data_IF_092136777398
#
_entry.id   IF_092136777398
#
_cell.length_a   1.000
_cell.length_b   1.000
_cell.length_c   1.000
_cell.angle_alpha   90.00
_cell.angle_beta   90.00
_cell.angle_gamma   90.00
#
_symmetry.space_group_name_H-M   'P 1'
#
loop_
_entity.id
_entity.type
_entity.pdbx_description
1 polymer ?
#
# COMPACT_ATOMS: atom_id res chain seq x y z
N UNK A 1 -19.61 23.13 30.05
CA UNK A 1 -18.21 22.84 31.37
C UNK A 1 -17.49 21.54 31.18
N UNK A 2 -17.48 20.99 30.18
CA UNK A 2 -16.83 19.77 30.57
C UNK A 2 -15.22 19.16 30.38
N UNK A 3 -14.24 18.82 31.23
CA UNK A 3 -13.38 18.89 32.14
C UNK A 3 -12.37 18.13 30.86
N UNK A 4 -11.22 18.64 30.35
CA UNK A 4 -10.40 18.42 29.62
C UNK A 4 -9.54 17.49 30.72
N UNK A 5 -8.85 16.14 30.44
CA UNK A 5 -7.96 15.60 31.48
C UNK A 5 -6.63 15.69 30.55
N UNK A 6 -5.71 16.54 31.10
CA UNK A 6 -4.45 16.80 30.91
C UNK A 6 -3.51 15.59 31.01
N UNK A 7 -3.09 14.91 30.21
CA UNK A 7 -1.92 13.90 30.57
C UNK A 7 -0.62 14.77 29.49
N UNK A 8 0.42 15.05 30.44
CA UNK A 8 1.81 15.51 29.84
C UNK A 8 1.82 16.74 29.29
N UNK A 9 1.23 17.95 29.62
CA UNK A 9 1.85 19.69 29.48
C UNK A 9 2.13 19.70 28.19
N UNK A 10 1.58 18.60 26.85
CA UNK A 10 2.03 19.14 25.49
C UNK A 10 0.11 19.48 24.90
N UNK A 11 -0.30 20.46 24.67
CA UNK A 11 -1.39 20.72 24.07
C UNK A 11 -0.93 19.91 22.29
N UNK A 12 -1.33 19.43 22.17
CA UNK A 12 -1.09 18.48 20.52
C UNK A 12 -2.58 19.81 19.86
N UNK A 13 -2.35 20.73 19.01
CA UNK A 13 -2.85 21.05 18.29
C UNK A 13 -2.84 20.09 17.23
N UNK A 14 -4.46 19.62 16.97
CA UNK A 14 -4.65 18.92 15.74
C UNK A 14 -3.99 19.85 14.51
N UNK A 15 -2.97 19.00 14.07
CA UNK A 15 -1.71 20.05 13.07
C UNK A 15 -2.92 19.12 11.72
N UNK A 16 -3.21 19.58 11.07
CA UNK A 16 -3.60 19.48 9.53
C UNK A 16 -2.80 19.83 9.07
N UNK A 17 -1.76 18.60 9.00
CA UNK A 17 -1.10 18.68 8.00
C UNK A 17 -0.71 18.00 6.44
N UNK A 18 -0.09 18.43 6.01
CA UNK A 18 -0.80 18.33 3.98
C UNK A 18 -0.61 16.97 3.32
N UNK A 19 -2.19 16.76 3.46
CA UNK A 19 -2.87 16.14 2.03
C UNK A 19 -3.17 16.64 0.82
N UNK A 20 -2.66 18.25 0.43
CA UNK A 20 -3.43 18.84 -0.62
C UNK A 20 -3.16 18.40 -1.67
N UNK A 21 -1.73 18.04 -2.30
CA UNK A 21 -1.65 17.81 -3.71
C UNK A 21 -2.03 16.16 -4.11
N UNK A 22 -2.38 15.35 -3.13
CA UNK A 22 -3.01 14.07 -3.57
C UNK A 22 -4.88 14.32 -3.46
N UNK A 23 -5.13 14.95 -2.20
CA UNK A 23 -6.61 15.48 -2.46
C UNK A 23 -6.80 16.25 -3.51
N UNK A 24 -6.03 17.38 -3.79
CA UNK A 24 -6.43 17.77 -5.00
C UNK A 24 -5.96 17.32 -6.41
N UNK A 25 -5.69 16.06 -6.32
CA UNK A 25 -5.59 15.49 -7.69
C UNK A 25 -7.51 14.66 -7.62
N UNK A 26 -7.76 14.17 -6.72
CA UNK A 26 -8.69 13.48 -6.22
C UNK A 26 -9.74 14.06 -6.95
N UNK A 27 -9.62 16.18 -6.26
CA UNK A 27 -10.68 16.85 -6.57
C UNK A 27 -10.60 17.27 -8.17
N UNK A 28 -9.65 17.42 -8.20
CA UNK A 28 -9.69 18.02 -9.63
C UNK A 28 -10.17 16.70 -10.44
N UNK A 29 -10.29 15.31 -10.36
CA UNK A 29 -10.62 14.80 -11.30
C UNK A 29 -12.08 14.51 -10.73
N UNK A 30 -12.51 14.29 -9.72
CA UNK A 30 -14.01 14.50 -9.83
C UNK A 30 -14.55 15.79 -10.48
N UNK A 31 -13.77 16.88 -10.41
CA UNK A 31 -14.57 18.06 -10.91
C UNK A 31 -14.21 17.59 -12.35
N UNK A 32 -13.77 16.97 -13.31
CA UNK A 32 -13.14 16.70 -14.39
C UNK A 32 -14.53 15.90 -15.21
N UNK A 33 -15.01 15.05 -14.29
CA UNK A 33 -15.93 14.18 -14.74
C UNK A 33 -16.93 13.73 -13.93
N UNK A 34 -17.80 14.86 -13.60
CA UNK A 34 -18.68 15.24 -13.08
C UNK A 34 -19.82 14.08 -14.21
N UNK A 35 -19.79 14.34 -15.20
CA UNK A 35 -21.32 13.40 -16.57
C UNK A 35 -21.20 12.64 -16.20
N UNK A 36 -20.07 11.64 -15.53
CA UNK A 36 -20.09 10.23 -15.92
C UNK A 36 -19.43 9.99 -14.16
N UNK A 37 -20.32 10.66 -13.46
CA UNK A 37 -20.09 10.34 -11.97
C UNK A 37 -21.02 9.37 -11.42
N UNK A 38 -21.73 8.49 -12.13
CA UNK A 38 -22.16 7.06 -11.77
C UNK A 38 -21.97 6.22 -12.69
N UNK A 39 -20.74 6.58 -13.83
CA UNK A 39 -20.28 5.58 -14.17
C UNK A 39 -19.70 4.00 -13.43
N UNK A 40 -19.01 2.31 -13.50
CA UNK A 40 -18.16 2.36 -13.19
C UNK A 40 -16.33 2.60 -13.62
N UNK A 41 -16.46 3.14 -14.77
CA UNK A 41 -15.35 4.19 -14.80
C UNK A 41 -14.73 4.67 -14.07
N UNK A 42 -15.71 5.85 -13.56
CA UNK A 42 -15.66 6.81 -12.49
C UNK A 42 -15.58 6.31 -11.07
N UNK A 43 -16.04 5.45 -10.53
CA UNK A 43 -15.61 4.85 -9.48
C UNK A 43 -14.26 3.75 -9.29
N UNK A 44 -13.85 3.08 -10.35
CA UNK A 44 -12.68 2.35 -10.34
C UNK A 44 -11.61 3.32 -10.54
N UNK A 45 -11.49 4.52 -11.22
CA UNK A 45 -11.14 5.74 -11.21
C UNK A 45 -10.47 6.80 -10.13
N UNK A 46 -11.76 6.85 -9.76
CA UNK A 46 -11.46 7.43 -7.71
C UNK A 46 -10.94 6.70 -7.31
N UNK A 47 -11.47 5.22 -6.79
CA UNK A 47 -10.44 4.06 -5.84
C UNK A 47 -9.12 4.11 -6.48
N UNK A 48 -8.87 4.30 -7.79
CA UNK A 48 -7.11 4.53 -8.27
C UNK A 48 -6.61 5.43 -7.38
N UNK A 49 -6.93 6.53 -7.51
CA UNK A 49 -6.75 8.14 -6.80
C UNK A 49 -6.74 7.41 -5.44
N UNK A 50 -7.53 7.09 -4.68
CA UNK A 50 -7.59 6.60 -3.06
C UNK A 50 -6.64 6.50 -2.76
N UNK A 51 -6.51 5.14 -3.68
CA UNK A 51 -5.23 4.12 -3.47
C UNK A 51 -3.65 4.98 -3.20
N UNK A 52 -3.80 5.61 -4.35
CA UNK A 52 -2.52 6.37 -4.57
C UNK A 52 -2.17 7.22 -3.79
N UNK A 53 -3.40 7.97 -2.80
CA UNK A 53 -3.14 8.84 -2.01
C UNK A 53 -2.47 8.20 -0.81
N UNK A 54 -3.68 6.99 -0.31
CA UNK A 54 -2.75 6.23 0.65
C UNK A 54 -1.79 5.23 0.53
N UNK A 55 -1.25 5.00 -0.65
CA UNK A 55 0.13 4.34 -0.73
C UNK A 55 0.95 5.52 -0.28
N UNK A 56 1.25 6.70 -0.90
CA UNK A 56 1.59 7.93 -0.71
C UNK A 56 1.89 8.33 0.39
N UNK A 57 0.60 8.81 1.64
CA UNK A 57 0.60 9.34 2.84
C UNK A 57 0.69 7.97 3.67
N UNK A 58 0.72 6.78 3.78
CA UNK A 58 0.94 6.10 4.84
C UNK A 58 1.87 5.09 4.50
N UNK A 59 2.36 4.57 3.55
CA UNK A 59 3.69 3.91 2.95
C UNK A 59 4.84 4.66 2.42
N UNK A 60 4.52 6.02 2.39
CA UNK A 60 5.73 6.88 1.44
C UNK A 60 6.24 6.40 0.70
N UNK A 61 5.53 5.98 -0.27
CA UNK A 61 5.35 5.40 -1.69
C UNK A 61 5.69 6.39 -2.59
N UNK A 62 6.47 6.72 -3.22
CA UNK A 62 6.73 8.00 -4.29
C UNK A 62 6.94 7.38 -5.67
N UNK A 63 6.74 8.79 -6.76
CA UNK A 63 6.49 8.22 -8.20
C UNK A 63 5.41 7.65 -8.75
N UNK A 64 4.32 7.85 -7.76
CA UNK A 64 3.34 7.08 -8.24
C UNK A 64 2.40 7.64 -9.48
N UNK A 65 2.33 6.59 -10.68
CA UNK A 65 1.42 7.21 -11.88
C UNK A 65 0.37 6.25 -12.17
N UNK A 66 -0.96 6.32 -12.16
CA UNK A 66 -1.49 5.52 -13.23
C UNK A 66 -0.96 5.40 -14.40
N UNK A 67 -0.98 3.60 -15.11
CA UNK A 67 -0.95 3.23 -16.12
C UNK A 67 -2.16 2.94 -17.25
N UNK A 68 -3.07 3.30 -16.85
CA UNK A 68 -4.26 2.30 -17.17
C UNK A 68 -4.97 2.64 -18.74
N UNK A 69 -5.38 1.89 -19.10
CA UNK A 69 -5.48 1.52 -20.23
C UNK A 69 -5.81 -0.04 -20.89
N UNK A 70 -6.26 -0.37 -22.46
CA UNK A 70 -6.20 -1.56 -22.55
C UNK A 70 -5.22 -2.49 -22.91
N UNK A 71 -4.11 -1.98 -22.46
CA UNK A 71 -2.71 -2.62 -22.25
C UNK A 71 -2.05 -2.81 -21.72
N UNK A 72 -2.58 -2.35 -20.43
CA UNK A 72 -2.19 -2.18 -18.96
C UNK A 72 -1.67 -3.64 -17.79
N UNK A 73 -1.92 -4.60 -18.57
CA UNK A 73 -1.87 -6.29 -18.32
C UNK A 73 -2.80 -6.50 -16.75
N UNK A 74 -3.34 -5.57 -16.10
CA UNK A 74 -4.35 -5.62 -14.69
C UNK A 74 -2.97 -4.93 -13.92
N UNK A 75 -2.06 -3.80 -13.96
CA UNK A 75 -1.58 -3.11 -13.53
C UNK A 75 -1.81 -1.89 -13.86
N UNK A 76 -2.75 -0.92 -12.70
CA UNK A 76 -3.45 0.30 -12.66
C UNK A 76 -2.72 1.50 -12.11
N UNK A 77 -1.68 0.59 -11.01
CA UNK A 77 -0.78 1.70 -10.99
C UNK A 77 0.97 1.56 -10.22
N UNK A 78 1.92 2.20 -10.87
CA UNK A 78 3.09 1.71 -10.83
C UNK A 78 3.73 2.68 -9.86
N UNK A 79 4.71 2.80 -8.77
CA UNK A 79 5.86 3.63 -8.05
C UNK A 79 7.11 3.04 -7.64
N UNK A 80 7.60 3.55 -6.38
CA UNK A 80 8.56 3.35 -6.18
C UNK A 80 8.47 3.36 -4.52
N UNK A 81 9.07 2.78 -3.44
CA UNK A 81 8.97 2.38 -2.30
C UNK A 81 9.91 2.37 -1.25
N UNK A 82 10.55 3.66 -0.68
CA UNK A 82 11.96 3.68 -0.56
C UNK A 82 12.06 3.48 1.47
N UNK A 83 11.94 2.01 1.04
CA UNK A 83 12.04 1.32 2.06
C UNK A 83 13.21 1.28 3.09
N UNK A 84 14.63 1.98 3.00
CA UNK A 84 15.45 2.77 3.67
C UNK A 84 14.92 3.52 4.55
N UNK A 85 14.19 4.93 3.59
CA UNK A 85 13.55 5.69 4.35
C UNK A 85 12.58 5.39 5.39
N UNK A 86 11.96 4.16 5.68
CA UNK A 86 11.12 3.88 6.24
C UNK A 86 11.90 3.07 7.48
N UNK A 87 12.41 1.97 7.22
CA UNK A 87 13.80 1.72 8.14
C UNK A 87 14.01 2.24 9.11
N UNK A 88 14.76 3.86 8.72
CA UNK A 88 15.73 4.61 9.15
C UNK A 88 15.00 5.43 10.10
N UNK A 89 13.58 5.57 9.73
CA UNK A 89 12.43 6.21 10.42
C UNK A 89 12.00 5.64 12.50
N UNK A 90 11.59 4.19 11.50
CA UNK A 90 11.47 3.23 12.60
C UNK A 90 12.30 3.05 13.79
N UNK A 91 13.28 2.94 13.34
CA UNK A 91 14.83 2.36 13.98
C UNK A 91 14.79 3.85 14.99
N UNK A 92 15.09 4.78 14.82
CA UNK A 92 14.66 6.11 15.51
C UNK A 92 13.94 6.01 16.98
N UNK A 93 13.00 4.96 16.98
CA UNK A 93 11.99 5.37 17.65
C UNK A 93 11.15 3.92 18.63
N UNK A 94 12.02 2.68 18.02
CA UNK A 94 11.45 1.31 18.32
C UNK A 94 12.70 0.88 17.87
N UNK A 95 13.08 -0.21 18.67
CA UNK A 95 14.22 -1.31 18.30
C UNK A 95 13.61 -2.21 17.60
N UNK A 96 14.04 -2.98 16.40
CA UNK A 96 13.40 -4.30 15.81
C UNK A 96 14.04 -5.33 16.03
N UNK A 97 13.45 -6.23 16.63
CA UNK A 97 14.07 -7.36 16.39
C UNK A 97 15.24 -7.89 15.16
N UNK A 98 16.41 -8.98 15.88
CA UNK A 98 16.65 -9.22 15.11
C UNK A 98 16.74 -10.36 13.79
N UNK A 99 16.72 -10.12 12.64
CA UNK A 99 16.69 -10.92 11.92
C UNK A 99 17.54 -12.19 11.57
N UNK A 100 17.38 -13.13 10.53
CA UNK A 100 18.12 -13.94 10.18
C UNK A 100 18.72 -13.79 8.38
N UNK A 101 19.86 -13.78 8.59
CA UNK A 101 21.00 -13.48 7.24
C UNK A 101 20.22 -14.02 6.13
N UNK A 102 19.48 -15.29 6.15
CA UNK A 102 18.80 -15.80 4.81
C UNK A 102 17.66 -16.42 5.45
N UNK A 103 16.51 -16.85 4.91
CA UNK A 103 14.93 -17.43 5.53
C UNK A 103 14.16 -18.39 4.10
N UNK A 104 13.85 -19.23 4.39
CA UNK A 104 13.45 -20.38 3.56
C UNK A 104 12.25 -20.37 3.35
N UNK A 105 11.39 -20.28 2.30
CA UNK A 105 9.95 -20.02 2.15
C UNK A 105 9.26 -20.80 1.29
N UNK A 106 8.91 -21.69 1.35
CA UNK A 106 8.08 -22.75 -0.10
C UNK A 106 8.73 -23.05 -0.88
N UNK A 107 10.20 -23.89 -0.47
CA UNK A 107 11.21 -24.34 -0.75
C UNK A 107 12.58 -23.27 -1.67
N UNK A 108 12.28 -21.87 -1.41
CA UNK A 108 12.61 -20.39 -1.98
C UNK A 108 14.02 -20.09 -1.00
N UNK A 109 15.42 -19.67 -1.47
CA UNK A 109 15.82 -19.22 -0.01
C UNK A 109 15.82 -17.51 -0.44
N UNK A 110 15.77 -16.34 0.46
CA UNK A 110 15.70 -15.27 0.18
C UNK A 110 16.63 -14.75 1.66
N UNK A 111 16.87 -13.23 1.21
CA UNK A 111 17.28 -12.40 2.28
C UNK A 111 16.72 -11.39 2.28
N UNK A 112 16.51 -11.25 3.95
CA UNK A 112 15.05 -10.06 4.29
C UNK A 112 16.15 -8.94 3.66
N UNK A 113 15.38 -7.94 3.53
CA UNK A 113 15.82 -6.74 2.82
C UNK A 113 16.54 -5.75 3.96
N UNK A 114 16.65 -6.07 5.33
CA UNK A 114 16.76 -5.21 6.56
C UNK A 114 18.28 -5.79 5.96
N UNK A 115 18.49 -6.49 5.93
CA UNK A 115 19.83 -7.15 5.86
C UNK A 115 20.86 -6.38 4.76
N UNK A 116 20.07 -5.82 3.67
CA UNK A 116 20.71 -5.09 2.55
C UNK A 116 21.02 -4.03 2.69
N UNK A 117 20.05 -3.48 3.43
CA UNK A 117 20.07 -2.32 4.38
C UNK A 117 21.16 -1.63 5.24
N UNK A 118 21.66 -2.90 6.15
CA UNK A 118 22.32 -2.93 6.95
C UNK A 118 23.86 -3.06 6.22
N UNK A 119 24.10 -3.81 5.55
CA UNK A 119 24.95 -4.20 4.76
C UNK A 119 25.43 -2.91 3.72
N UNK A 120 24.65 -1.88 3.34
CA UNK A 120 24.65 -1.17 2.49
C UNK A 120 24.61 0.42 3.26
N UNK A 121 25.23 0.66 4.51
CA UNK A 121 25.39 1.84 5.10
C UNK A 121 24.15 2.46 5.38
N UNK A 122 22.92 1.90 5.66
CA UNK A 122 21.47 2.04 5.83
C UNK A 122 20.85 2.03 4.37
N UNK A 123 21.38 1.93 3.21
CA UNK A 123 20.56 2.50 2.09
C UNK A 123 19.99 1.09 0.95
N UNK A 124 18.85 1.41 0.76
CA UNK A 124 18.19 0.86 -0.55
C UNK A 124 17.70 1.37 -1.38
N UNK A 125 18.07 1.04 -2.89
CA UNK A 125 17.29 1.69 -3.90
C UNK A 125 16.05 1.01 -3.98
N UNK A 126 15.16 2.18 -3.81
CA UNK A 126 13.49 1.84 -4.33
C UNK A 126 12.71 0.25 -4.54
N UNK A 127 11.98 0.20 -4.07
CA UNK A 127 11.36 -1.40 -4.61
C UNK A 127 10.32 -0.73 -5.76
N UNK A 128 10.57 -1.42 -6.87
CA UNK A 128 9.64 -1.10 -7.69
C UNK A 128 7.93 -1.79 -6.73
N UNK A 129 7.02 -0.59 -7.19
CA UNK A 129 5.69 -1.21 -6.56
C UNK A 129 4.98 -1.15 -7.96
N UNK A 130 4.10 -2.27 -7.78
CA UNK A 130 3.04 -2.86 -8.97
C UNK A 130 2.04 -2.73 -8.35
N UNK A 131 0.90 -2.26 -8.54
CA UNK A 131 -0.26 -1.70 -7.92
C UNK A 131 -1.83 -2.08 -8.72
N UNK A 132 -2.78 -2.87 -8.17
CA UNK A 132 -3.72 -3.71 -9.09
C UNK A 132 -5.13 -3.25 -7.64
N UNK A 133 -5.85 -2.01 -8.53
CA UNK A 133 -6.67 -1.87 -7.54
C UNK A 133 -8.03 -2.15 -8.37
N UNK A 134 -9.20 -3.09 -7.36
CA UNK A 134 -10.69 -3.49 -7.58
C UNK A 134 -11.64 -3.03 -6.41
N UNK A 135 -12.01 -2.39 -7.04
CA UNK A 135 -13.53 -1.72 -6.67
C UNK A 135 -14.84 -2.29 -6.80
N UNK A 136 -14.43 -3.78 -6.04
CA UNK A 136 -15.56 -4.46 -5.93
C UNK A 136 -17.33 -3.56 -5.08
N UNK A 137 -18.27 -3.51 -5.75
CA UNK A 137 -19.56 -3.44 -5.09
C UNK A 137 -19.95 -3.75 -3.74
N UNK A 138 -19.53 -5.40 -3.48
CA UNK A 138 -19.67 -6.28 -2.25
C UNK A 138 -19.13 -7.48 -2.52
N UNK A 139 -18.28 -8.24 -3.59
CA UNK A 139 -17.85 -9.71 -3.80
C UNK A 139 -16.36 -9.21 -2.76
N UNK A 140 -16.05 -10.28 -2.08
CA UNK A 140 -14.36 -10.79 -1.70
C UNK A 140 -13.80 -10.89 -2.53
N UNK A 141 -12.30 -10.33 -2.56
CA UNK A 141 -11.27 -10.69 -3.63
C UNK A 141 -11.40 -12.15 -3.65
N UNK A 142 -11.12 -12.93 -4.72
CA UNK A 142 -10.94 -14.18 -4.86
C UNK A 142 -10.05 -14.46 -5.35
N UNK A 143 -9.80 -16.17 -5.61
CA UNK A 143 -7.80 -16.26 -5.89
C UNK A 143 -8.00 -16.26 -7.96
N UNK A 144 -9.14 -16.18 -8.45
CA UNK A 144 -9.08 -15.52 -9.76
C UNK A 144 -7.89 -13.99 -10.03
N UNK A 145 -8.79 -13.20 -9.29
CA UNK A 145 -7.94 -11.68 -9.28
C UNK A 145 -6.14 -11.82 -8.48
N UNK A 146 -5.70 -12.59 -7.58
CA UNK A 146 -4.44 -12.83 -7.39
C UNK A 146 -3.49 -14.01 -8.48
N UNK A 147 -4.15 -14.87 -8.99
CA UNK A 147 -3.33 -15.61 -10.44
C UNK A 147 -3.41 -15.06 -11.33
N UNK A 148 -4.31 -13.55 -11.99
CA UNK A 148 -4.17 -12.92 -12.50
C UNK A 148 -3.23 -12.14 -12.50
N UNK A 149 -2.93 -11.37 -11.19
CA UNK A 149 -1.76 -10.44 -10.58
C UNK A 149 -0.31 -10.85 -11.10
N UNK A 150 -0.64 -12.23 -10.05
CA UNK A 150 0.78 -12.82 -10.47
C UNK A 150 1.65 -13.38 -11.60
N UNK A 151 0.17 -13.64 -12.83
CA UNK A 151 0.53 -13.83 -13.77
C UNK A 151 1.10 -12.56 -14.66
N UNK A 152 0.52 -11.16 -14.15
CA UNK A 152 1.32 -10.54 -14.34
C UNK A 152 2.34 -9.72 -14.31
N UNK A 153 2.93 -10.03 -13.06
CA UNK A 153 4.13 -9.69 -12.29
C UNK A 153 4.96 -10.49 -12.99
N UNK A 154 4.64 -12.26 -13.44
CA UNK A 154 6.05 -12.84 -14.19
C UNK A 154 6.13 -12.72 -15.49
N UNK A 155 5.12 -11.85 -16.03
CA UNK A 155 5.38 -11.55 -17.61
C UNK A 155 5.73 -9.86 -16.94
N UNK A 156 6.29 -9.00 -16.46
CA UNK A 156 6.90 -8.08 -17.09
C UNK A 156 7.81 -7.91 -15.83
N UNK A 157 8.31 -8.46 -14.98
CA UNK A 157 9.48 -8.27 -13.68
C UNK A 157 10.67 -9.11 -13.97
N UNK A 158 11.31 -9.10 -14.93
CA UNK A 158 12.59 -10.08 -14.14
C UNK A 158 13.35 -10.85 -13.49
N UNK A 159 13.64 -12.04 -13.85
CA UNK A 159 13.93 -12.93 -12.24
C UNK A 159 14.87 -12.15 -11.75
N UNK A 160 15.79 -11.38 -12.00
CA UNK A 160 16.23 -10.86 -11.14
C UNK A 160 16.13 -9.49 -10.33
N UNK A 161 15.10 -9.34 -11.26
CA UNK A 161 14.29 -8.04 -9.91
C UNK A 161 13.10 -8.35 -9.29
N UNK A 162 12.49 -9.79 -8.93
CA UNK A 162 11.54 -10.23 -8.31
C UNK A 162 12.04 -9.71 -7.32
N UNK A 163 12.73 -9.83 -6.41
CA UNK A 163 13.33 -9.26 -5.14
C UNK A 163 13.30 -7.89 -5.24
N UNK A 164 13.14 -7.02 -5.94
CA UNK A 164 13.38 -5.74 -5.76
C UNK A 164 11.83 -4.79 -6.36
N UNK A 165 11.09 -6.12 -6.72
CA UNK A 165 9.55 -5.58 -6.95
C UNK A 165 8.90 -6.33 -6.14
N UNK A 166 7.59 -5.40 -5.53
CA UNK A 166 6.56 -5.71 -4.67
C UNK A 166 5.05 -6.05 -5.47
N UNK A 167 4.21 -7.11 -6.10
CA UNK A 167 3.20 -6.41 -6.13
C UNK A 167 1.83 -6.14 -4.95
N UNK A 168 1.19 -5.05 -5.46
CA UNK A 168 -0.13 -4.83 -4.39
C UNK A 168 -1.50 -5.15 -4.73
N UNK A 169 -2.49 -5.95 -4.60
CA UNK A 169 -3.89 -5.96 -4.52
C UNK A 169 -4.24 -5.04 -3.72
N UNK A 170 -4.91 -3.89 -3.85
CA UNK A 170 -6.01 -2.90 -3.30
C UNK A 170 -7.09 -3.18 -3.58
N UNK A 171 -7.73 -3.30 -2.18
CA UNK A 171 -10.06 -3.58 -2.53
C UNK A 171 -10.36 -3.14 -1.42
N UNK A 172 -11.72 -3.07 -1.35
CA UNK A 172 -12.47 -2.54 -0.32
C UNK A 172 -12.83 -3.71 0.46
N UNK A 173 -13.11 -4.67 -0.07
CA UNK A 173 -13.38 -5.82 0.70
C UNK A 173 -12.42 -6.73 1.00
N UNK A 174 -12.96 -7.70 1.55
CA UNK A 174 -12.22 -8.95 2.61
C UNK A 174 -11.40 -9.63 1.12
N UNK A 175 -10.85 -10.84 1.67
CA UNK A 175 -10.23 -11.80 0.62
C UNK A 175 -11.29 -12.83 1.05
N UNK A 176 -11.48 -14.18 0.07
CA UNK A 176 -12.38 -14.97 0.57
C UNK A 176 -11.09 -15.74 1.02
N UNK A 177 -11.55 -17.12 2.04
CA UNK A 177 -10.50 -17.95 2.53
C UNK A 177 -8.95 -18.80 1.86
N UNK A 178 -9.99 -18.83 0.68
CA UNK A 178 -9.38 -19.63 -0.70
C UNK A 178 -8.42 -18.56 -1.43
N UNK A 179 -8.70 -17.21 -1.36
CA UNK A 179 -7.91 -16.12 -1.48
C UNK A 179 -6.85 -15.90 -0.96
N UNK A 180 -7.28 -16.12 0.61
CA UNK A 180 -6.36 -16.49 1.54
C UNK A 180 -4.60 -16.67 1.85
N UNK A 181 -5.97 -18.10 1.62
CA UNK A 181 -4.82 -19.52 1.19
C UNK A 181 -3.77 -19.61 0.30
N UNK A 182 -4.47 -19.06 -1.11
CA UNK A 182 -3.81 -19.04 -2.08
C UNK A 182 -2.33 -17.63 -2.02
N UNK A 183 -2.95 -16.41 -1.50
CA UNK A 183 -1.57 -15.71 -1.62
C UNK A 183 -0.29 -16.10 -1.05
N UNK A 184 -0.66 -17.06 0.24
CA UNK A 184 0.44 -17.10 1.27
C UNK A 184 1.07 -18.46 0.43
N UNK A 185 1.06 -19.12 -0.14
CA UNK A 185 1.20 -20.35 -1.00
C UNK A 185 2.23 -19.70 -2.42
N UNK A 186 2.03 -18.18 -2.74
CA UNK A 186 2.52 -17.80 -4.63
C UNK A 186 4.24 -17.09 -3.88
N UNK A 187 5.54 -17.33 -4.58
CA UNK A 187 6.69 -17.30 -4.63
C UNK A 187 7.15 -15.97 -5.01
N UNK A 188 5.80 -14.77 -4.77
CA UNK A 188 6.46 -13.44 -5.35
C UNK A 188 6.04 -12.75 -4.23
N UNK A 189 6.48 -11.44 -3.92
CA UNK A 189 6.13 -10.00 -2.64
C UNK A 189 4.87 -9.65 -3.30
N UNK A 190 4.14 -10.24 -2.43
CA UNK A 190 2.66 -9.74 -2.45
C UNK A 190 2.20 -9.19 -1.26
N UNK A 191 1.69 -8.29 -1.28
CA UNK A 191 0.70 -7.07 -0.16
C UNK A 191 -0.82 -7.02 -0.65
N UNK A 192 -1.64 -7.15 0.11
CA UNK A 192 -3.15 -7.10 0.15
C UNK A 192 -2.95 -6.29 1.31
N UNK A 193 -3.41 -4.53 0.86
CA UNK A 193 -4.35 -3.81 1.08
C UNK A 193 -5.84 -3.56 0.89
N UNK A 194 -6.39 -3.05 2.27
CA UNK A 194 -7.86 -3.19 2.17
C UNK A 194 -7.89 -1.58 2.33
N UNK A 195 -8.41 -0.46 1.99
CA UNK A 195 -8.62 0.27 1.69
C UNK A 195 -9.79 0.71 1.19
N UNK A 196 -10.66 1.63 1.65
CA UNK A 196 -11.91 2.38 1.76
C UNK A 196 -12.10 2.73 0.03
N UNK A 197 -13.41 2.76 -0.22
CA UNK A 197 -13.91 3.43 -0.96
C UNK A 197 -13.88 5.29 -0.34
N UNK A 198 -14.23 6.14 -1.04
CA UNK A 198 -14.46 7.57 -0.66
C UNK A 198 -16.16 7.85 -0.20
N UNK A 199 -16.08 7.67 0.61
CA UNK A 199 -17.99 8.28 1.47
C UNK A 199 -18.21 9.46 0.42
N UNK A 200 -19.87 9.03 0.15
CA UNK A 200 -20.39 10.09 -0.13
C UNK A 200 -21.10 11.39 1.19
N UNK A 201 -20.81 12.59 1.06
CA UNK A 201 -21.75 13.64 2.00
C UNK A 201 -22.29 14.74 1.04
N UNK A 202 -23.69 14.49 0.82
CA UNK A 202 -24.68 14.93 -0.14
C UNK A 202 -24.17 14.60 -2.04
N UNK A 203 -24.31 15.69 -2.65
CA UNK A 203 -23.39 15.66 -4.01
C UNK A 203 -22.13 15.70 -4.07
N UNK A 204 -21.23 15.21 -3.11
CA UNK A 204 -19.85 15.32 -2.49
C UNK A 204 -19.08 14.10 -2.35
N UNK A 205 -18.07 14.39 -2.16
CA UNK A 205 -17.39 12.74 -1.75
C UNK A 205 -16.63 13.84 -0.41
N UNK A 206 -16.04 13.00 0.63
CA UNK A 206 -15.55 13.00 1.69
C UNK A 206 -14.54 12.70 1.73
N UNK A 207 -13.02 13.32 0.94
CA UNK A 207 -11.48 13.46 0.41
C UNK A 207 -11.10 13.38 1.85
N UNK A 208 -11.49 14.33 3.05
CA UNK A 208 -10.63 14.52 4.09
C UNK A 208 -10.75 13.52 5.25
N UNK A 209 -12.19 12.71 5.37
CA UNK A 209 -12.00 11.66 6.61
C UNK A 209 -12.63 10.45 6.22
N UNK A 210 -12.74 10.30 4.40
CA UNK A 210 -13.03 8.47 3.72
C UNK A 210 -11.58 8.10 3.00
N UNK A 211 -12.11 6.80 2.62
CA UNK A 211 -11.19 6.56 1.54
C UNK A 211 -9.43 5.98 2.16
N UNK A 212 -9.76 5.88 3.33
CA UNK A 212 -8.41 5.24 4.54
C UNK A 212 -8.59 3.80 4.29
N UNK A 213 -6.96 3.47 4.54
CA UNK A 213 -6.07 2.31 4.53
C UNK A 213 -6.70 1.47 6.24
N UNK A 214 -7.07 0.46 5.73
CA UNK A 214 -7.75 -0.40 7.01
C UNK A 214 -6.92 -1.26 7.32
N UNK A 215 -6.37 -2.13 6.40
CA UNK A 215 -5.84 -3.13 6.93
C UNK A 215 -4.88 -3.45 5.68
N UNK A 216 -3.20 -3.53 6.09
CA UNK A 216 -1.75 -3.89 5.33
C UNK A 216 -1.74 -5.63 5.92
N UNK A 217 -1.77 -6.28 4.93
CA UNK A 217 -1.74 -7.94 4.99
C UNK A 217 -0.42 -8.42 4.28
N UNK A 218 0.94 -8.74 4.45
CA UNK A 218 2.02 -9.46 3.75
C UNK A 218 1.65 -11.23 3.58
N UNK A 219 1.73 -11.60 2.41
CA UNK A 219 1.99 -12.67 1.87
C UNK A 219 3.51 -13.18 2.95
N UNK A 220 3.20 -14.79 2.58
CA UNK A 220 4.19 -15.47 3.57
C UNK A 220 6.04 -14.72 2.60
N UNK A 221 5.50 -14.74 1.68
CA UNK A 221 7.08 -14.33 0.87
C UNK A 221 7.01 -13.15 0.79
N UNK A 222 6.36 -11.69 0.99
CA UNK A 222 6.63 -10.59 1.51
C UNK A 222 6.48 -10.05 3.01
N UNK A 223 6.20 -10.84 3.71
CA UNK A 223 6.90 -11.04 5.40
C UNK A 223 8.35 -11.52 5.42
N UNK A 224 8.36 -12.60 4.98
CA UNK A 224 10.21 -13.20 4.89
C UNK A 224 11.29 -11.76 4.15
N UNK A 225 10.56 -11.62 2.62
CA UNK A 225 11.35 -10.62 2.00
C UNK A 225 11.65 -9.19 3.33
N UNK A 226 10.16 -8.45 3.57
CA UNK A 226 10.13 -7.25 4.38
C UNK A 226 10.65 -7.76 5.73
N UNK A 227 11.14 -8.41 6.35
CA UNK A 227 10.96 -9.47 7.80
C UNK A 227 12.08 -7.75 8.08
N UNK A 228 12.01 -7.72 9.49
CA UNK A 228 12.29 -6.57 10.28
C UNK A 228 12.84 -5.09 9.78
N UNK A 229 12.32 -4.62 8.64
CA UNK A 229 11.93 -3.72 7.72
C UNK A 229 11.35 -2.27 8.28
N UNK A 230 10.85 -2.91 9.43
CA UNK A 230 9.64 -1.90 10.47
C UNK A 230 8.49 -1.49 9.51
N UNK A 231 7.58 -2.00 8.53
CA UNK A 231 6.66 -1.69 8.33
C UNK A 231 4.97 -1.60 8.99
N UNK A 232 5.17 -2.74 9.39
CA UNK A 232 3.89 -2.75 10.85
C UNK A 232 4.26 -1.91 11.77
N UNK A 233 5.28 -1.60 12.11
CA UNK A 233 5.32 -0.04 13.57
C UNK A 233 5.51 0.68 12.80
N UNK A 234 6.04 1.26 12.08
CA UNK A 234 4.97 2.46 10.93
C UNK A 234 3.92 2.55 10.82
N UNK A 235 3.29 1.87 10.63
CA UNK A 235 2.13 1.77 10.33
C UNK A 235 1.29 1.90 11.79
N UNK A 236 1.29 1.26 12.97
CA UNK A 236 0.77 0.89 14.04
C UNK A 236 1.37 2.18 15.20
N UNK A 237 2.62 2.62 14.58
CA UNK A 237 2.74 3.72 15.70
C UNK A 237 2.50 5.39 14.84
N UNK A 238 1.86 4.79 13.59
CA UNK A 238 1.52 6.09 12.77
C UNK A 238 2.65 7.25 12.53
N UNK A 239 3.58 6.27 11.82
CA UNK A 239 5.29 7.48 12.11
C UNK A 239 4.80 8.27 10.86
N UNK A 240 4.30 7.90 9.46
CA UNK A 240 3.83 8.69 8.62
C UNK A 240 3.62 9.96 8.97
N UNK A 241 2.48 10.15 10.28
CA UNK A 241 1.90 11.96 10.26
C UNK A 241 3.18 12.47 11.14
N UNK A 242 4.48 12.74 10.68
CA UNK A 242 5.23 13.31 11.08
C UNK A 242 5.76 14.50 9.86
#
# INVERSE_FOLDING_TARGET
>A
MSRLKAINGIMLRPIIWKRPSSNDAILQFIRQNQEISQSSVFQGTLYEHTVMRELSGKLSMNQLQKIGGSHDRGVDVRGQWPLDFVFGQVTKVVPLDAVPKRCKIHGTTLKPLRCKIEENDGKLDPLKALVQCKAFSGSKVSPREFRELVGTFASIVPDSQRNRSVILMCSPNLLTKEGLSLINTVKVPLIYLRIEMLQRIGDNYDVDNSGRLLNYYENDYAAALLQGCGIKEWLKLSLYRR
#
